data_IF_942175660090
#
_entry.id   IF_942175660090
#
_cell.length_a   1.000
_cell.length_b   1.000
_cell.length_c   1.000
_cell.angle_alpha   90.00
_cell.angle_beta   90.00
_cell.angle_gamma   90.00
#
_symmetry.space_group_name_H-M   'P 1'
#
loop_
_entity.id
_entity.type
_entity.pdbx_description
1 polymer ?
#
# COMPACT_ATOMS: atom_id res chain seq x y z
N UNK A 1 -16.22 5.99 -8.22
CA UNK A 1 -15.65 5.06 -7.44
C UNK A 1 -16.96 4.50 -7.34
N UNK A 2 -17.42 3.27 -7.73
CA UNK A 2 -18.45 2.21 -7.91
C UNK A 2 -18.70 1.95 -6.59
N UNK A 3 -19.25 2.08 -5.33
CA UNK A 3 -19.56 0.96 -4.44
C UNK A 3 -21.01 -0.01 -4.74
N UNK A 4 -21.06 -1.17 -4.29
CA UNK A 4 -21.90 -1.85 -4.26
C UNK A 4 -23.58 -1.56 -3.51
N UNK A 5 -24.69 -1.92 -3.63
CA UNK A 5 -25.12 -1.58 -2.67
C UNK A 5 -25.38 -3.02 -1.28
N UNK A 6 -25.62 -1.73 0.13
CA UNK A 6 -24.81 -2.38 0.95
C UNK A 6 -23.63 -2.34 1.44
N UNK A 7 -22.51 -1.38 0.96
CA UNK A 7 -21.21 -1.69 1.21
C UNK A 7 -21.26 -0.03 1.41
N UNK A 8 -20.37 0.56 2.18
CA UNK A 8 -19.72 2.14 2.17
C UNK A 8 -18.35 2.01 2.58
N UNK A 9 -17.87 3.15 1.84
CA UNK A 9 -16.28 3.79 2.28
C UNK A 9 -15.78 3.59 3.62
N UNK A 10 -15.36 2.63 3.84
CA UNK A 10 -14.56 3.19 5.55
C UNK A 10 -12.90 3.34 5.20
N UNK A 11 -12.40 4.31 6.22
CA UNK A 11 -11.39 4.41 6.03
C UNK A 11 -10.79 4.18 7.63
N UNK A 12 -9.52 3.35 7.09
CA UNK A 12 -8.39 3.12 8.00
C UNK A 12 -6.88 3.65 7.83
N UNK A 13 -6.88 5.05 8.51
CA UNK A 13 -5.51 5.60 8.47
C UNK A 13 -4.43 4.69 9.08
N UNK A 14 -3.50 4.96 8.64
CA UNK A 14 -1.62 4.76 8.49
C UNK A 14 -1.64 5.81 9.70
N UNK A 15 -0.84 5.01 10.93
CA UNK A 15 -0.46 5.70 11.90
C UNK A 15 1.28 5.38 11.92
N UNK A 16 2.00 6.07 12.84
CA UNK A 16 3.70 5.98 13.14
C UNK A 16 3.63 4.77 14.08
N UNK A 17 5.02 4.01 13.23
CA UNK A 17 5.30 3.07 13.62
C UNK A 17 4.61 1.79 13.48
N UNK A 18 3.98 2.01 12.57
CA UNK A 18 2.98 0.30 11.76
C UNK A 18 1.61 0.21 12.39
N UNK A 19 1.05 1.32 12.47
CA UNK A 19 -0.41 0.58 13.29
C UNK A 19 -1.18 1.07 12.42
N UNK A 20 -2.44 0.29 12.22
CA UNK A 20 -3.63 0.55 11.10
C UNK A 20 -4.81 1.21 11.65
N UNK A 21 -5.64 2.10 12.01
CA UNK A 21 -6.58 1.96 13.13
C UNK A 21 -7.62 3.07 12.14
N UNK A 22 -9.31 3.13 12.42
CA UNK A 22 -10.11 3.77 11.60
C UNK A 22 -9.76 5.67 12.05
N UNK A 23 -9.38 5.31 13.38
CA UNK A 23 -9.23 6.61 13.94
C UNK A 23 -8.07 7.21 13.17
N UNK A 24 -7.88 8.62 13.07
CA UNK A 24 -6.63 9.30 12.46
C UNK A 24 -5.38 9.46 13.32
N UNK A 25 -4.30 9.34 13.19
CA UNK A 25 -3.57 10.57 14.29
C UNK A 25 -3.74 11.40 14.71
N UNK A 26 -3.77 12.01 15.99
CA UNK A 26 -3.58 13.05 16.72
C UNK A 26 -2.24 14.24 16.07
N UNK A 27 -0.93 13.11 15.92
CA UNK A 27 0.16 13.92 16.00
C UNK A 27 0.63 13.69 14.40
N UNK A 28 1.36 14.65 14.32
CA UNK A 28 2.13 14.61 12.81
C UNK A 28 3.07 14.03 13.11
N UNK A 29 3.43 13.03 12.22
CA UNK A 29 4.86 11.58 11.83
C UNK A 29 4.89 11.82 10.60
N UNK A 30 6.23 10.63 10.17
CA UNK A 30 6.47 10.17 9.13
C UNK A 30 7.13 8.77 9.32
N UNK A 31 7.17 8.20 8.24
CA UNK A 31 7.54 6.54 8.53
C UNK A 31 8.28 6.78 7.14
N UNK A 32 9.96 6.48 7.23
CA UNK A 32 10.97 6.58 5.79
C UNK A 32 11.26 5.55 5.29
N UNK A 33 11.53 5.22 3.92
CA UNK A 33 12.16 4.34 3.92
C UNK A 33 13.21 4.97 2.32
N UNK A 34 14.22 4.16 2.02
CA UNK A 34 15.31 4.47 0.84
C UNK A 34 14.59 2.88 -0.49
N UNK A 35 14.24 3.62 -1.17
CA UNK A 35 14.23 2.85 -2.62
C UNK A 35 15.23 3.51 -3.46
N UNK A 36 15.42 1.58 -3.95
CA UNK A 36 16.92 1.59 -4.85
C UNK A 36 16.11 0.96 -6.12
N UNK A 37 16.11 1.81 -7.43
CA UNK A 37 16.05 1.30 -8.82
C UNK A 37 17.00 0.03 -9.50
N UNK A 38 17.84 -0.38 -8.53
CA UNK A 38 19.11 -1.10 -8.94
C UNK A 38 19.00 -2.27 -8.06
N UNK A 39 17.94 -2.29 -6.71
CA UNK A 39 17.68 -3.53 -5.85
C UNK A 39 15.90 -3.13 -5.88
N UNK A 40 15.38 -3.07 -6.86
CA UNK A 40 13.57 -2.90 -6.98
C UNK A 40 13.36 -3.60 -5.95
N UNK A 41 12.43 -3.28 -5.37
CA UNK A 41 11.21 -4.01 -4.58
C UNK A 41 10.46 -5.18 -5.58
N UNK A 42 10.49 -6.15 -5.25
CA UNK A 42 9.94 -7.52 -5.92
C UNK A 42 8.68 -7.16 -5.51
N UNK A 43 7.98 -7.47 -7.30
CA UNK A 43 6.44 -8.20 -6.74
C UNK A 43 6.46 -9.73 -6.19
N UNK A 44 5.81 -9.99 -4.88
CA UNK A 44 5.09 -11.36 -4.90
C UNK A 44 3.62 -11.74 -5.06
N UNK A 45 3.29 -12.35 -5.74
CA UNK A 45 1.94 -12.86 -5.74
C UNK A 45 1.54 -11.46 -6.52
N UNK A 46 -0.27 -11.91 -6.24
CA UNK A 46 -0.77 -11.10 -6.74
C UNK A 46 -0.96 -11.25 -8.27
N UNK A 47 -1.80 -10.41 -9.47
CA UNK A 47 -1.50 -10.47 -10.68
C UNK A 47 -0.57 -10.33 -11.65
N UNK A 48 -0.65 -11.51 -11.55
CA UNK A 48 1.17 -11.75 -12.42
C UNK A 48 1.19 -13.12 -13.60
N UNK A 49 1.97 -12.89 -13.95
CA UNK A 49 1.89 -14.23 -15.25
C UNK A 49 3.10 -15.27 -14.05
N UNK A 50 2.11 -16.94 -13.99
CA UNK A 50 2.40 -18.19 -13.47
C UNK A 50 3.99 -18.21 -13.45
N UNK A 51 5.20 -18.44 -12.96
CA UNK A 51 5.12 -19.27 -11.81
C UNK A 51 4.38 -18.06 -10.31
N UNK A 52 3.65 -18.35 -9.54
CA UNK A 52 4.23 -17.34 -8.09
C UNK A 52 2.94 -16.59 -8.29
N UNK A 53 1.84 -16.21 -9.57
CA UNK A 53 0.71 -15.53 -9.40
C UNK A 53 -0.19 -16.05 -8.22
N UNK A 54 -1.14 -15.21 -7.99
CA UNK A 54 -2.22 -15.33 -6.93
C UNK A 54 -1.94 -14.91 -5.64
N UNK A 55 -2.80 -15.72 -4.81
CA UNK A 55 -2.25 -15.56 -3.13
C UNK A 55 -1.75 -16.01 -2.78
N UNK A 56 -0.22 -15.83 -2.46
CA UNK A 56 1.13 -15.61 -1.98
C UNK A 56 1.31 -15.38 -0.53
N UNK A 57 2.34 -15.74 0.23
CA UNK A 57 2.79 -15.28 1.43
C UNK A 57 4.04 -14.35 1.51
N UNK A 58 3.83 -12.84 2.17
CA UNK A 58 4.16 -11.77 2.03
C UNK A 58 5.36 -11.71 2.96
N UNK A 59 5.03 -12.43 3.99
CA UNK A 59 5.69 -12.32 5.25
C UNK A 59 7.58 -11.86 4.65
N UNK A 60 7.78 -12.49 3.98
CA UNK A 60 9.38 -12.41 3.73
C UNK A 60 9.63 -11.09 2.99
N UNK A 61 8.50 -10.28 2.27
CA UNK A 61 8.94 -9.35 1.78
C UNK A 61 8.98 -8.32 3.03
N UNK A 62 7.84 -8.67 3.44
CA UNK A 62 7.39 -7.00 4.38
C UNK A 62 8.65 -7.27 5.35
N UNK A 63 9.72 -7.81 5.24
CA UNK A 63 11.15 -8.11 6.30
C UNK A 63 12.05 -6.75 5.52
N UNK A 64 11.77 -6.23 4.16
CA UNK A 64 12.64 -5.50 3.60
C UNK A 64 12.55 -4.12 3.91
N UNK A 65 13.66 -3.31 3.85
CA UNK A 65 14.00 -2.28 4.78
C UNK A 65 12.74 -0.87 3.86
N UNK A 66 12.29 -1.28 2.44
CA UNK A 66 12.06 -0.26 1.52
C UNK A 66 10.07 -0.84 1.73
N UNK A 67 10.37 -1.35 2.28
CA UNK A 67 7.99 -1.78 2.60
C UNK A 67 8.19 -1.82 3.70
N UNK A 68 7.22 -0.19 3.95
CA UNK A 68 6.57 -0.09 4.88
C UNK A 68 5.44 -1.00 5.38
N UNK A 69 4.88 -1.26 6.86
CA UNK A 69 3.73 -2.42 6.99
C UNK A 69 2.98 -1.84 7.71
N UNK A 70 1.70 -1.38 7.94
CA UNK A 70 0.81 -0.55 8.37
C UNK A 70 -0.71 -1.95 9.15
N UNK A 71 -0.32 -2.47 10.39
CA UNK A 71 -1.01 -3.73 10.62
C UNK A 71 -2.19 -3.32 11.91
N UNK A 72 -3.84 -3.54 11.83
CA UNK A 72 -4.65 -3.28 12.52
C UNK A 72 -4.99 -4.22 13.79
N UNK A 73 -5.76 -3.95 14.19
CA UNK A 73 -5.95 -4.69 15.17
C UNK A 73 -6.61 -6.07 14.81
N UNK A 74 -6.39 -7.32 15.81
CA UNK A 74 -7.02 -8.45 15.75
C UNK A 74 -8.87 -7.88 15.73
N UNK A 75 -9.11 -8.83 14.44
CA UNK A 75 -10.50 -7.98 14.20
C UNK A 75 -11.77 -9.19 15.44
N UNK A 76 -12.33 -8.37 15.76
CA UNK A 76 -13.63 -9.43 16.51
C UNK A 76 -14.87 -9.59 15.91
N UNK A 77 -14.76 -9.71 14.64
CA UNK A 77 -15.52 -9.43 13.77
C UNK A 77 -15.31 -10.30 12.42
N UNK A 78 -16.07 -11.07 11.26
CA UNK A 78 -16.05 -10.62 10.24
C UNK A 78 -15.80 -9.07 9.48
N UNK A 79 -14.82 -9.11 8.85
CA UNK A 79 -14.65 -7.81 7.68
C UNK A 79 -14.82 -7.91 6.37
N UNK A 80 -16.07 -7.85 5.58
CA UNK A 80 -16.78 -8.23 4.18
C UNK A 80 -16.13 -7.06 3.35
N UNK A 81 -15.46 -6.81 2.51
CA UNK A 81 -15.03 -6.08 1.10
C UNK A 81 -15.62 -6.53 0.28
N UNK A 82 -16.35 -5.39 -0.63
CA UNK A 82 -16.72 -5.90 -1.63
C UNK A 82 -16.80 -4.60 -3.12
N UNK A 83 -15.80 -4.45 -3.79
CA UNK A 83 -15.71 -3.23 -4.65
C UNK A 83 -14.04 -2.86 -5.15
N UNK A 84 -13.91 -1.46 -5.53
CA UNK A 84 -12.80 -1.05 -5.58
C UNK A 84 -12.43 -0.34 -4.43
N UNK A 85 -11.08 -0.58 -4.07
CA UNK A 85 -10.18 -0.78 -3.23
C UNK A 85 -9.58 0.30 -3.44
N UNK A 86 -9.19 1.79 -2.75
CA UNK A 86 -7.93 2.88 -2.73
C UNK A 86 -7.32 2.80 -1.65
N UNK A 87 -6.43 3.85 -1.57
CA UNK A 87 -5.15 4.34 -0.77
C UNK A 87 -5.04 5.86 -0.85
N UNK A 88 -5.21 6.62 0.11
CA UNK A 88 -4.43 8.29 0.02
C UNK A 88 -3.80 8.39 0.95
N UNK A 89 -2.18 8.03 0.46
CA UNK A 89 -0.91 8.37 1.00
C UNK A 89 -0.22 9.65 0.58
N UNK A 90 0.00 10.31 1.57
CA UNK A 90 0.58 11.58 1.81
C UNK A 90 2.22 11.08 1.55
N UNK A 91 2.64 11.71 0.92
CA UNK A 91 3.85 11.27 0.01
C UNK A 91 4.89 12.30 -0.04
N UNK A 92 6.11 12.16 -0.05
CA UNK A 92 7.48 12.88 -0.78
C UNK A 92 8.38 12.02 -0.33
N UNK A 93 8.84 12.66 -1.54
CA UNK A 93 10.55 11.71 -2.36
C UNK A 93 11.51 12.50 -1.98
N UNK A 94 12.93 12.30 -1.64
CA UNK A 94 14.05 13.14 -2.08
C UNK A 94 14.17 13.63 -3.63
N UNK A 95 13.17 12.53 -4.52
CA UNK A 95 13.34 12.99 -5.83
C UNK A 95 12.07 13.47 -6.57
N UNK A 96 11.91 14.41 -7.75
CA UNK A 96 10.79 14.37 -8.11
C UNK A 96 9.75 13.71 -8.50
N UNK A 97 10.51 12.36 -9.20
CA UNK A 97 9.64 11.30 -9.65
C UNK A 97 10.04 9.98 -8.87
N UNK A 98 8.89 9.44 -8.38
CA UNK A 98 8.61 8.48 -7.37
C UNK A 98 7.23 7.49 -7.67
N UNK A 99 6.96 6.33 -7.89
CA UNK A 99 6.06 5.52 -7.68
C UNK A 99 5.49 5.17 -6.37
N UNK A 100 4.23 5.05 -6.04
CA UNK A 100 3.18 4.89 -4.89
C UNK A 100 2.44 3.61 -5.04
N UNK A 101 3.17 2.70 -4.17
CA UNK A 101 2.75 0.93 -4.57
C UNK A 101 2.20 1.22 -2.81
N UNK A 102 0.74 0.31 -3.05
CA UNK A 102 0.24 0.04 -2.01
C UNK A 102 -0.46 -1.45 -2.16
N UNK A 103 -0.38 -2.34 -1.14
CA UNK A 103 -0.86 -3.49 -1.02
C UNK A 103 -1.88 -4.09 0.18
N UNK A 104 -2.63 -4.50 -0.11
CA UNK A 104 -3.75 -4.83 0.52
C UNK A 104 -3.22 -6.48 1.28
N UNK A 105 -3.47 -6.53 2.29
CA UNK A 105 -3.13 -7.80 2.58
C UNK A 105 -3.90 -8.69 4.15
N UNK A 106 -3.89 -9.99 4.12
CA UNK A 106 -4.70 -10.51 5.55
C UNK A 106 -3.53 -10.96 6.04
N UNK A 107 -3.71 -10.79 7.32
CA UNK A 107 -2.98 -11.60 8.16
C UNK A 107 -3.25 -12.28 9.54
N UNK A 108 -2.69 -13.93 9.27
CA UNK A 108 -3.24 -15.10 10.37
C UNK A 108 -2.85 -14.99 11.57
N UNK A 109 -3.43 -15.84 12.37
CA UNK A 109 -3.09 -16.02 14.16
C UNK A 109 -1.59 -16.47 14.32
N UNK A 110 -0.98 -17.27 13.59
CA UNK A 110 0.22 -16.89 13.37
C UNK A 110 1.18 -15.67 12.47
N UNK A 111 0.86 -14.96 12.45
CA UNK A 111 1.79 -13.27 11.72
C UNK A 111 1.88 -14.13 10.26
N UNK A 112 0.97 -15.00 9.59
CA UNK A 112 1.51 -15.20 8.19
C UNK A 112 0.60 -14.04 7.19
N UNK A 113 1.73 -13.58 5.99
CA UNK A 113 0.92 -12.18 5.27
C UNK A 113 0.61 -12.52 3.77
N UNK A 114 -1.10 -12.43 3.53
CA UNK A 114 -1.47 -13.02 2.31
C UNK A 114 -1.59 -12.05 1.75
N UNK A 115 -1.13 -11.74 0.36
CA UNK A 115 -1.84 -10.30 -0.39
C UNK A 115 -3.57 -10.93 -0.77
N UNK A 116 -4.21 -9.56 -0.78
CA UNK A 116 -5.63 -9.34 -0.97
C UNK A 116 -5.69 -8.68 -2.20
N UNK A 117 -5.28 -7.52 -2.54
CA UNK A 117 -5.71 -6.62 -3.89
C UNK A 117 -4.23 -5.80 -3.91
N UNK A 118 -3.82 -5.46 -4.87
CA UNK A 118 -2.90 -4.03 -4.94
C UNK A 118 -3.00 -3.38 -6.10
N UNK A 119 -1.91 -1.87 -5.84
CA UNK A 119 -1.67 -0.88 -6.90
C UNK A 119 -0.81 -0.38 -7.20
N UNK A 120 -0.58 0.58 -7.98
CA UNK A 120 0.74 1.14 -7.82
C UNK A 120 -0.05 2.75 -8.96
N UNK A 121 0.87 3.88 -7.93
CA UNK A 121 0.31 5.22 -9.03
C UNK A 121 2.25 6.14 -8.81
N UNK A 122 2.54 6.94 -10.24
CA UNK A 122 3.40 7.27 -10.24
C UNK A 122 3.48 8.74 -10.20
N UNK A 123 4.88 9.53 -9.88
CA UNK A 123 4.37 10.69 -9.27
C UNK A 123 4.93 11.89 -10.25
N UNK A 124 4.82 12.88 -10.49
CA UNK A 124 5.75 13.88 -10.91
C UNK A 124 5.95 15.04 -9.79
N UNK A 125 7.04 15.99 -9.45
CA UNK A 125 7.27 16.99 -8.44
C UNK A 125 6.74 16.03 -6.72
N UNK A 126 7.27 14.60 -7.35
CA UNK A 126 6.83 13.38 -5.84
C UNK A 126 8.19 14.42 -4.63
N UNK A 127 9.00 15.57 -4.45
CA UNK A 127 9.62 15.96 -4.07
C UNK A 127 8.66 16.95 -2.98
N UNK A 128 7.60 17.51 -3.68
CA UNK A 128 7.07 18.37 -2.55
C UNK A 128 5.97 17.28 -2.47
N UNK A 129 5.49 17.25 -1.06
CA UNK A 129 4.63 16.74 0.05
C UNK A 129 3.08 16.93 -0.84
N UNK A 130 2.79 15.83 -1.04
CA UNK A 130 1.38 15.79 -1.77
C UNK A 130 0.74 14.60 -1.22
N UNK A 131 -0.46 14.29 -1.92
CA UNK A 131 -1.32 13.01 -1.81
C UNK A 131 -1.56 12.38 -2.71
N UNK A 132 -0.87 11.19 -3.09
CA UNK A 132 -0.74 9.98 -3.75
C UNK A 132 -2.01 9.17 -3.64
N UNK A 133 -2.96 9.37 -4.79
CA UNK A 133 -4.67 8.31 -4.82
C UNK A 133 -3.87 7.39 -5.53
N UNK A 134 -3.61 6.12 -5.30
CA UNK A 134 -3.72 4.55 -5.56
C UNK A 134 -5.17 4.56 -5.47
N UNK A 135 -5.57 3.67 -7.08
CA UNK A 135 -6.62 2.92 -7.12
C UNK A 135 -5.97 1.45 -7.13
N UNK A 136 -6.15 0.26 -6.66
CA UNK A 136 -5.75 -0.94 -5.68
C UNK A 136 -7.03 -1.46 -6.86
N UNK A 137 -6.71 -2.81 -6.98
CA UNK A 137 -7.60 -4.05 -7.93
C UNK A 137 -8.63 -4.20 -7.34
N UNK A 138 -10.38 -3.94 -7.84
CA UNK A 138 -11.29 -4.37 -7.37
C UNK A 138 -11.08 -5.80 -6.66
N UNK A 139 -12.00 -5.57 -5.63
CA UNK A 139 -11.64 -7.23 -4.66
C UNK A 139 -12.96 -7.79 -4.27
N UNK A 140 -13.53 -9.14 -3.99
CA UNK A 140 -14.56 -9.40 -2.76
C UNK A 140 -13.81 -10.03 -2.31
N UNK A 141 -13.88 -9.99 -0.52
CA UNK A 141 -12.88 -10.63 0.05
C UNK A 141 -13.12 -10.53 1.64
N UNK A 142 -13.49 -11.45 2.64
CA UNK A 142 -13.76 -11.37 3.89
C UNK A 142 -12.55 -11.64 4.47
N UNK A 143 -12.61 -10.76 5.59
CA UNK A 143 -11.22 -11.04 6.75
C UNK A 143 -11.98 -11.55 7.65
N UNK A 144 -11.59 -13.07 8.32
CA UNK A 144 -12.29 -13.69 9.05
C UNK A 144 -12.26 -12.75 11.06
N UNK A 145 -12.73 -13.00 11.46
CA UNK A 145 -12.57 -12.91 12.78
C UNK A 145 -11.57 -13.50 13.12
N UNK A 146 -10.33 -12.78 14.51
CA UNK A 146 -9.17 -12.61 14.34
C UNK A 146 -8.12 -12.95 13.74
N UNK A 147 -8.08 -12.09 12.65
CA UNK A 147 -7.34 -12.25 11.59
C UNK A 147 -7.27 -10.27 11.65
N UNK A 148 -6.34 -10.16 11.34
CA UNK A 148 -5.86 -8.70 10.88
C UNK A 148 -5.94 -8.00 9.46
N UNK A 149 -5.59 -6.48 9.15
CA UNK A 149 -5.93 -6.44 8.11
C UNK A 149 -4.66 -5.22 8.28
N UNK A 150 -3.42 -5.59 6.98
CA UNK A 150 -2.21 -4.99 6.98
C UNK A 150 -2.32 -4.23 5.28
N UNK A 151 -1.98 -3.24 5.27
CA UNK A 151 -1.34 -2.72 4.33
C UNK A 151 0.24 -2.55 4.36
N UNK A 152 0.76 -2.63 2.83
CA UNK A 152 1.72 -2.60 2.54
C UNK A 152 2.39 -1.09 1.52
N UNK A 153 3.14 -0.91 2.16
CA UNK A 153 3.65 0.99 0.65
C UNK A 153 4.55 0.85 0.54
N UNK A 154 5.29 0.93 -0.90
CA UNK A 154 6.53 1.32 -1.20
C UNK A 154 6.90 1.69 -2.37
N UNK A 155 8.03 1.79 -2.75
CA UNK A 155 8.06 2.73 -4.40
C UNK A 155 8.30 1.29 -5.16
N UNK A 156 7.88 0.41 -5.34
CA UNK A 156 8.05 -0.67 -6.56
C UNK A 156 7.55 -1.90 -6.12
N UNK A 157 7.50 -2.52 -7.69
CA UNK A 157 6.67 -3.94 -7.37
C UNK A 157 7.64 -4.69 -8.92
N UNK A 158 8.42 -4.73 -8.88
CA UNK A 158 9.28 -5.64 -10.12
C UNK A 158 9.35 -6.88 -10.45
N UNK A 159 9.05 -7.93 -11.29
CA UNK A 159 8.76 -6.87 -12.99
C UNK A 159 7.16 -6.66 -12.83
N UNK A 160 6.69 -6.52 -12.13
CA UNK A 160 5.06 -6.47 -12.25
C UNK A 160 4.68 -5.30 -12.40
N UNK A 161 5.12 -4.21 -11.96
CA UNK A 161 5.63 -2.84 -12.44
C UNK A 161 7.03 -2.44 -12.86
N UNK A 162 6.94 -1.74 -14.20
CA UNK A 162 8.24 -1.30 -14.19
C UNK A 162 8.93 -0.36 -13.68
N UNK A 163 10.51 -0.82 -12.47
CA UNK A 163 10.57 0.33 -11.77
C UNK A 163 10.68 1.71 -12.09
N UNK A 164 10.58 2.67 -11.37
CA UNK A 164 10.75 3.85 -11.68
C UNK A 164 12.32 4.69 -11.49
N UNK A 165 13.41 5.17 -12.51
CA UNK A 165 14.41 5.10 -12.81
C UNK A 165 15.01 6.43 -11.70
N UNK A 166 13.55 6.85 -11.11
CA UNK A 166 13.82 8.04 -10.21
C UNK A 166 14.07 9.22 -10.86
N UNK A 167 14.73 9.48 -12.40
CA UNK A 167 15.11 10.23 -13.26
C UNK A 167 14.28 11.02 -14.16
N UNK A 168 13.07 10.71 -13.90
CA UNK A 168 11.76 11.35 -15.43
C UNK A 168 12.27 10.35 -16.81
N UNK A 169 13.27 9.92 -17.01
CA UNK A 169 14.25 9.48 -18.15
C UNK A 169 12.58 8.15 -18.67
N UNK A 170 12.21 8.20 -19.77
CA UNK A 170 11.27 7.27 -20.30
C UNK A 170 11.72 5.83 -19.87
N UNK A 171 10.76 4.82 -19.47
CA UNK A 171 11.05 3.75 -18.53
C UNK A 171 11.75 2.83 -19.48
N UNK A 172 11.51 3.15 -20.73
CA UNK A 172 12.00 2.17 -22.32
C UNK A 172 13.38 1.88 -22.52
N UNK A 173 13.84 3.22 -21.77
CA UNK A 173 15.23 3.92 -22.28
C UNK A 173 15.68 4.28 -21.48
N UNK A 174 15.61 4.23 -20.38
CA UNK A 174 16.15 5.29 -18.46
C UNK A 174 17.69 4.20 -18.71
N UNK A 175 18.29 5.06 -18.66
CA UNK A 175 20.02 4.25 -18.21
C UNK A 175 20.68 4.84 -16.99
N UNK A 176 20.18 5.90 -16.39
CA UNK A 176 20.53 6.85 -14.87
C UNK A 176 19.78 5.94 -14.05
N UNK A 177 20.15 5.08 -13.16
CA UNK A 177 18.77 5.12 -12.01
C UNK A 177 19.36 6.13 -10.90
N UNK A 178 18.68 6.55 -9.43
CA UNK A 178 18.94 7.09 -8.90
C UNK A 178 18.27 6.38 -7.47
N UNK A 179 18.80 5.97 -6.50
CA UNK A 179 17.46 5.97 -5.16
C UNK A 179 17.31 6.97 -4.77
N UNK A 180 16.06 6.97 -4.20
CA UNK A 180 15.67 8.29 -3.45
C UNK A 180 14.69 7.48 -2.15
N UNK A 181 15.16 8.53 -1.38
CA UNK A 181 14.53 8.73 -0.24
C UNK A 181 12.73 8.81 0.09
N UNK A 182 11.62 8.27 0.58
CA UNK A 182 10.57 8.17 0.85
C UNK A 182 10.01 8.47 2.33
N UNK A 183 9.09 9.39 2.03
CA UNK A 183 8.50 9.42 3.54
C UNK A 183 6.75 9.67 3.55
N UNK A 184 6.38 8.44 4.28
CA UNK A 184 4.76 8.50 4.25
C UNK A 184 4.23 9.28 5.74
N UNK A 185 3.52 10.32 5.38
CA UNK A 185 3.31 11.38 6.53
C UNK A 185 1.81 10.72 6.76
N UNK A 186 1.34 11.14 8.36
CA UNK A 186 0.81 10.85 9.58
C UNK A 186 -0.12 12.37 9.88
N UNK A 187 -0.93 11.89 10.41
CA UNK A 187 -1.54 13.20 11.33
C UNK A 187 -2.78 13.85 10.57
N UNK A 188 -3.15 14.74 11.68
CA UNK A 188 -4.81 15.70 11.63
C UNK A 188 -4.30 16.43 9.81
N UNK A 189 -3.37 16.59 9.20
CA UNK A 189 -3.57 17.75 8.20
C UNK A 189 -2.89 16.60 6.99
N UNK A 190 -1.85 15.66 7.29
CA UNK A 190 -1.76 14.55 6.58
C UNK A 190 -2.25 12.83 6.89
N UNK A 191 -3.77 12.72 6.98
CA UNK A 191 -4.78 11.44 7.19
C UNK A 191 -3.77 10.81 5.87
N UNK A 192 -2.98 9.48 5.59
CA UNK A 192 -2.77 8.38 4.84
C UNK A 192 -3.47 7.87 5.46
N UNK A 193 -4.43 6.86 4.30
CA UNK A 193 -5.84 6.35 4.48
C UNK A 193 -5.42 4.89 3.14
N UNK A 194 -5.91 3.50 3.70
CA UNK A 194 -6.76 2.60 2.82
C UNK A 194 -8.17 2.72 2.67
N UNK A 195 -8.69 2.80 1.85
CA UNK A 195 -10.19 3.25 1.75
C UNK A 195 -10.93 1.92 1.41
N UNK A 196 -11.60 1.11 2.19
CA UNK A 196 -12.20 -0.22 2.07
C UNK A 196 -14.04 -0.30 1.52
N UNK A 197 -14.45 -0.94 0.78
CA UNK A 197 -15.66 -0.62 0.74
C UNK A 197 -16.56 -1.56 1.68
N UNK A 198 -16.57 -1.43 2.45
CA UNK A 198 -16.91 -2.46 3.69
C UNK A 198 -18.50 -2.82 4.10
N UNK A 199 -19.08 -4.12 4.05
CA UNK A 199 -20.60 -4.04 4.54
C UNK A 199 -20.73 -3.49 5.68
N UNK A 200 -22.27 -3.24 5.24
CA UNK A 200 -22.82 -2.29 6.06
C UNK A 200 -23.60 -3.09 6.96
N UNK A 201 -23.57 -3.26 8.49
CA UNK A 201 -24.63 -4.06 9.47
C UNK A 201 -25.81 -3.84 8.84
N UNK A 202 -26.74 -4.58 8.91
CA UNK A 202 -28.39 -4.13 8.28
C UNK A 202 -28.61 -4.49 9.83
#
# INVERSE_FOLDING_TARGET
MLIAEGYEERRFHLHPGGALAVEASTAPAADEYRYDPADPTPSVGGVAMPPGAGRVDNTALEARPDVLTYTGPVLEEDVEIVGEVSAEIWFRSSLPYADVFVRLCEVDAKGRSVNVCDGLTSLTGADELGRATVRLWPTAHRFRCGRRIRVQVSSGAFPRYARNPGTGEPLATATTLRAADQSVHHGPEQPSAVLLPVRVAL
#
